data_IF_277341703282
#
_entry.id   IF_277341703282
#
_cell.length_a   1.000
_cell.length_b   1.000
_cell.length_c   1.000
_cell.angle_alpha   90.00
_cell.angle_beta   90.00
_cell.angle_gamma   90.00
#
_symmetry.space_group_name_H-M   'P 1'
#
loop_
_entity.id
_entity.type
_entity.pdbx_description
1 polymer ?
#
# COMPACT_ATOMS: atom_id res chain seq x y z
N UNK A 1 13.86 -2.10 -9.70
CA UNK A 1 13.68 -2.75 -8.24
C UNK A 1 13.98 -4.10 -8.55
N UNK A 2 14.68 -4.70 -7.59
CA UNK A 2 15.52 -5.98 -7.79
C UNK A 2 14.34 -6.70 -6.89
N UNK A 3 13.60 -8.09 -7.29
CA UNK A 3 12.80 -8.60 -6.38
C UNK A 3 13.71 -9.86 -5.81
N UNK A 4 15.08 -10.13 -6.02
CA UNK A 4 15.44 -10.92 -5.69
C UNK A 4 16.99 -10.81 -5.36
N UNK A 5 18.13 -11.29 -4.26
CA UNK A 5 19.35 -11.38 -4.32
C UNK A 5 19.92 -11.68 -5.46
N UNK A 6 19.31 -12.85 -6.37
CA UNK A 6 19.81 -12.89 -7.82
C UNK A 6 20.12 -12.37 -8.69
N UNK A 7 18.85 -11.58 -8.85
CA UNK A 7 18.64 -10.21 -10.02
C UNK A 7 19.80 -9.33 -9.51
N UNK A 8 20.20 -8.94 -8.17
CA UNK A 8 20.71 -8.06 -8.30
C UNK A 8 22.20 -8.57 -8.77
N UNK A 9 23.08 -9.59 -8.63
CA UNK A 9 23.93 -10.60 -8.53
C UNK A 9 24.14 -11.63 -10.28
N UNK A 10 23.17 -11.31 -10.63
CA UNK A 10 23.19 -11.65 -11.97
C UNK A 10 24.84 -11.68 -12.88
N UNK A 11 25.32 -12.64 -12.94
CA UNK A 11 26.51 -12.03 -13.84
C UNK A 11 27.94 -12.31 -12.49
N UNK A 12 27.92 -12.67 -11.31
CA UNK A 12 28.63 -11.63 -10.22
C UNK A 12 28.85 -13.51 -9.31
N UNK A 13 29.40 -14.44 -9.78
CA UNK A 13 29.47 -15.82 -8.79
C UNK A 13 29.99 -15.27 -7.08
N UNK A 14 31.01 -14.39 -7.69
CA UNK A 14 31.83 -14.38 -6.14
C UNK A 14 31.11 -13.25 -5.44
N UNK A 15 30.06 -12.32 -5.60
CA UNK A 15 29.72 -11.45 -5.45
C UNK A 15 28.24 -12.07 -4.34
N UNK A 16 27.77 -13.47 -5.30
CA UNK A 16 26.78 -14.34 -4.25
C UNK A 16 27.23 -15.16 -3.09
N UNK A 17 28.46 -15.47 -3.10
CA UNK A 17 29.04 -16.18 -1.81
C UNK A 17 29.20 -15.11 -0.91
N UNK A 18 29.58 -13.90 -0.53
CA UNK A 18 29.27 -12.83 0.23
C UNK A 18 28.21 -12.19 0.76
N UNK A 19 27.27 -12.72 -0.37
CA UNK A 19 25.97 -11.77 0.58
C UNK A 19 25.00 -12.68 1.41
N UNK A 20 24.43 -12.48 1.80
CA UNK A 20 23.46 -12.79 2.71
C UNK A 20 21.74 -12.49 2.85
N UNK A 21 20.99 -13.19 2.51
CA UNK A 21 19.73 -12.90 1.88
C UNK A 21 19.01 -12.91 3.62
N UNK A 22 18.39 -11.64 3.97
CA UNK A 22 17.36 -11.77 5.10
C UNK A 22 16.07 -11.17 4.41
N UNK A 23 15.36 -12.09 4.50
CA UNK A 23 13.89 -11.79 3.96
C UNK A 23 12.99 -11.43 5.36
N UNK A 24 12.37 -10.17 5.02
CA UNK A 24 11.68 -9.62 6.42
C UNK A 24 10.39 -9.95 5.79
N UNK A 25 9.72 -10.08 6.42
CA UNK A 25 7.78 -10.75 6.55
C UNK A 25 7.13 -8.93 6.82
N UNK A 26 5.96 -9.01 6.58
CA UNK A 26 5.29 -7.67 6.99
C UNK A 26 5.27 -7.97 8.25
N UNK A 27 4.95 -6.46 8.78
CA UNK A 27 4.33 -6.29 9.98
C UNK A 27 3.41 -6.68 10.54
N UNK A 28 3.36 -7.17 11.75
CA UNK A 28 1.83 -7.87 12.36
C UNK A 28 1.15 -6.38 12.40
N UNK A 29 -0.04 -6.25 12.53
CA UNK A 29 -0.67 -4.88 12.94
C UNK A 29 -0.40 -4.22 14.47
N UNK A 30 -0.02 -5.50 15.22
CA UNK A 30 0.31 -4.96 16.37
C UNK A 30 1.60 -4.17 16.56
N UNK A 31 2.41 -4.75 15.95
CA UNK A 31 4.14 -3.83 15.65
C UNK A 31 3.64 -2.42 15.18
N UNK A 32 2.67 -2.35 13.86
CA UNK A 32 2.05 -1.14 13.58
C UNK A 32 1.61 -0.08 14.50
N UNK A 33 0.81 -0.70 15.47
CA UNK A 33 0.05 0.39 16.30
C UNK A 33 1.43 0.56 17.10
N UNK A 34 2.46 0.03 17.65
CA UNK A 34 3.39 -0.33 18.30
C UNK A 34 4.64 1.30 17.64
N UNK A 35 4.45 1.41 16.21
CA UNK A 35 5.30 2.56 15.67
C UNK A 35 4.02 4.12 15.80
N UNK A 36 2.74 4.11 15.53
CA UNK A 36 2.19 5.00 16.20
C UNK A 36 2.39 5.35 17.43
N UNK A 37 1.97 4.56 18.52
CA UNK A 37 2.19 5.09 20.05
C UNK A 37 3.78 5.03 20.40
N UNK A 38 4.06 4.94 19.62
CA UNK A 38 5.74 5.36 19.99
C UNK A 38 6.29 6.92 19.30
N UNK A 39 5.48 6.91 18.07
CA UNK A 39 5.66 8.65 17.79
C UNK A 39 4.73 9.76 18.36
N UNK A 40 3.24 8.93 18.53
CA UNK A 40 2.60 10.01 19.62
C UNK A 40 3.00 10.65 20.85
N UNK A 41 3.76 9.30 21.53
CA UNK A 41 4.23 9.57 23.11
C UNK A 41 4.65 10.64 22.87
N UNK A 42 6.15 10.83 21.91
CA UNK A 42 7.14 11.65 22.12
C UNK A 42 6.69 13.38 21.59
N UNK A 43 5.57 13.12 20.78
CA UNK A 43 4.55 14.42 20.31
C UNK A 43 3.43 14.87 21.32
N UNK A 44 3.10 13.77 22.41
CA UNK A 44 2.52 14.39 23.65
C UNK A 44 0.82 14.15 22.69
N UNK A 45 0.82 13.87 21.77
CA UNK A 45 -0.43 13.29 20.75
C UNK A 45 -1.45 12.02 20.91
N UNK A 46 -2.81 11.69 20.67
CA UNK A 46 -3.27 10.97 21.05
C UNK A 46 -4.00 10.21 20.02
N UNK A 47 -3.55 9.24 18.92
CA UNK A 47 -4.76 8.94 18.03
C UNK A 47 -5.79 7.89 18.27
N UNK A 48 -6.96 8.16 18.26
CA UNK A 48 -8.13 7.31 18.37
C UNK A 48 -7.85 5.76 18.23
N UNK A 49 -8.57 4.63 18.61
CA UNK A 49 -8.47 3.73 18.04
C UNK A 49 -9.21 3.53 16.71
N UNK A 50 -9.95 4.32 16.50
CA UNK A 50 -10.27 4.10 14.67
C UNK A 50 -9.72 4.60 13.75
N UNK A 51 -8.92 5.76 13.78
CA UNK A 51 -7.39 6.28 13.55
C UNK A 51 -6.19 5.24 13.34
N UNK A 52 -5.58 4.39 14.47
CA UNK A 52 -5.21 3.38 14.29
C UNK A 52 -5.72 2.27 13.60
N UNK A 53 -6.89 1.95 13.63
CA UNK A 53 -6.71 1.15 13.11
C UNK A 53 -6.65 1.06 11.30
N UNK A 54 -7.92 2.66 10.86
CA UNK A 54 -7.46 2.77 9.64
C UNK A 54 -6.10 2.95 9.08
N UNK A 55 -5.24 3.36 9.53
CA UNK A 55 -3.65 3.69 9.79
C UNK A 55 -2.68 2.39 9.53
N UNK A 56 -3.48 1.51 9.86
CA UNK A 56 -2.60 -0.20 9.80
C UNK A 56 -3.26 -0.77 8.46
N UNK A 57 -4.50 -0.66 8.63
CA UNK A 57 -5.01 -0.90 7.22
C UNK A 57 -4.61 -0.61 6.11
N UNK A 58 -4.49 0.59 5.95
CA UNK A 58 -4.16 1.47 4.63
C UNK A 58 -2.10 1.09 4.92
N UNK A 59 -1.41 0.65 5.60
CA UNK A 59 -0.42 0.24 5.50
C UNK A 59 -0.16 -0.89 5.32
N UNK A 60 -0.92 -1.97 5.14
CA UNK A 60 -0.82 -3.35 4.42
C UNK A 60 0.40 -4.17 5.30
N UNK A 61 1.03 -3.77 6.44
CA UNK A 61 2.39 -4.56 6.96
C UNK A 61 3.45 -3.74 7.10
N UNK A 62 3.57 -2.44 5.98
CA UNK A 62 4.66 -2.05 5.18
C UNK A 62 4.69 -0.65 6.45
N UNK A 63 5.79 -0.98 7.45
CA UNK A 63 6.05 0.17 7.97
C UNK A 63 6.52 1.61 7.63
N UNK A 64 6.70 2.03 6.41
CA UNK A 64 6.76 2.64 5.84
C UNK A 64 5.43 3.63 5.40
N UNK A 65 4.49 3.23 5.09
CA UNK A 65 3.29 3.99 4.80
C UNK A 65 2.56 4.12 6.31
N UNK A 66 2.71 3.48 7.65
CA UNK A 66 2.31 3.66 8.77
C UNK A 66 3.20 5.06 9.32
N UNK A 67 4.23 5.49 9.04
CA UNK A 67 5.23 6.04 9.04
C UNK A 67 4.46 7.62 8.64
N UNK A 68 4.44 7.75 7.19
CA UNK A 68 3.79 8.60 6.78
C UNK A 68 2.84 8.75 6.94
N UNK A 69 1.62 8.05 7.03
CA UNK A 69 0.28 8.77 7.13
C UNK A 69 0.00 9.51 8.62
N UNK A 70 0.78 8.75 9.79
CA UNK A 70 1.12 8.95 11.19
C UNK A 70 1.71 10.38 11.35
N UNK A 71 2.83 10.53 10.68
CA UNK A 71 3.46 11.91 10.48
C UNK A 71 2.26 13.18 9.84
N UNK A 72 2.22 12.44 9.06
CA UNK A 72 1.17 13.83 8.07
C UNK A 72 -0.37 14.11 9.44
N UNK A 73 -0.72 12.92 9.47
CA UNK A 73 -2.18 13.77 10.64
C UNK A 73 -1.23 14.16 12.05
N UNK A 74 -0.26 13.97 12.41
CA UNK A 74 0.72 14.39 13.33
C UNK A 74 0.38 16.12 12.96
N UNK A 75 1.49 16.02 11.89
CA UNK A 75 1.26 17.46 11.48
C UNK A 75 0.46 18.61 11.22
N UNK A 76 -0.77 17.75 10.69
CA UNK A 76 -2.11 18.44 10.81
C UNK A 76 -2.72 18.76 12.12
N UNK A 77 -2.55 17.93 13.19
CA UNK A 77 -3.02 18.16 14.53
C UNK A 77 -2.02 19.41 15.15
N UNK A 78 -0.69 19.48 14.70
CA UNK A 78 -0.25 20.40 15.20
C UNK A 78 -0.16 21.62 14.78
N UNK A 79 -0.65 21.85 13.43
CA UNK A 79 -1.35 23.17 13.02
C UNK A 79 -2.35 23.25 13.44
N UNK A 80 -3.62 22.67 13.50
CA UNK A 80 -4.81 22.55 14.27
C UNK A 80 -4.71 22.79 15.74
N UNK A 81 -3.64 23.28 16.39
CA UNK A 81 -3.34 23.08 17.67
C UNK A 81 -4.27 22.38 18.37
N UNK A 82 -4.85 20.72 17.84
CA UNK A 82 -5.58 19.61 18.73
C UNK A 82 -4.47 18.37 18.86
N UNK A 83 -5.16 17.98 20.11
CA UNK A 83 -4.04 16.63 20.80
C UNK A 83 -4.94 15.20 20.36
N UNK A 84 -6.12 15.09 20.22
CA UNK A 84 -6.65 14.32 19.38
C UNK A 84 -6.85 13.93 18.36
N UNK A 85 -6.13 12.44 17.75
CA UNK A 85 -6.66 12.74 16.02
C UNK A 85 -7.56 11.40 15.95
N UNK A 86 -8.27 11.97 15.28
CA UNK A 86 -9.59 11.20 14.81
C UNK A 86 -9.26 10.63 13.56
N UNK A 87 -9.94 9.67 13.17
CA UNK A 87 -10.29 8.75 11.25
C UNK A 87 -10.51 10.32 10.41
N UNK A 88 -11.07 11.39 10.77
CA UNK A 88 -11.35 12.15 9.98
C UNK A 88 -10.12 13.03 9.85
N UNK A 89 -9.10 13.26 10.47
CA UNK A 89 -7.96 13.81 10.79
C UNK A 89 -6.62 12.86 9.61
N UNK A 90 -7.23 11.28 9.89
CA UNK A 90 -6.22 10.36 9.22
C UNK A 90 -6.51 10.53 7.28
N UNK A 91 -8.21 10.25 7.16
CA UNK A 91 -8.61 10.78 6.14
C UNK A 91 -8.03 12.40 5.57
N UNK A 92 -7.40 13.11 5.70
CA UNK A 92 -7.04 14.32 5.67
C UNK A 92 -5.84 14.15 5.42
N UNK A 93 -4.85 13.79 6.48
CA UNK A 93 -3.68 13.27 6.36
C UNK A 93 -3.31 12.08 5.18
N UNK A 94 -4.22 11.40 4.39
CA UNK A 94 -3.77 10.35 3.45
C UNK A 94 -3.89 11.24 2.34
N UNK A 95 -4.75 12.05 2.08
CA UNK A 95 -4.50 12.92 0.46
C UNK A 95 -3.79 13.36 0.39
N UNK A 96 -2.90 14.22 2.17
CA UNK A 96 -1.42 14.83 1.35
C UNK A 96 -0.60 13.96 1.90
N UNK A 97 -0.78 12.42 1.85
CA UNK A 97 0.32 11.24 1.85
C UNK A 97 0.69 10.80 0.40
N UNK A 98 -0.47 11.10 -0.10
CA UNK A 98 -0.55 10.55 -2.04
C UNK A 98 0.38 11.71 -2.65
N UNK A 99 0.36 12.94 -2.28
CA UNK A 99 1.36 14.05 -2.79
C UNK A 99 2.99 13.51 -2.77
N UNK A 100 3.25 13.21 -0.74
CA UNK A 100 4.39 12.88 -0.41
C UNK A 100 4.52 11.21 -1.11
N UNK A 101 3.88 10.42 -2.03
CA UNK A 101 4.66 8.94 -2.49
C UNK A 101 5.32 9.34 -3.23
N UNK A 102 6.28 8.31 -3.08
CA UNK A 102 7.65 7.76 -3.93
C UNK A 102 7.28 8.22 -5.80
N UNK A 103 7.90 9.27 -6.26
CA UNK A 103 7.60 9.42 -7.45
C UNK A 103 7.63 7.69 -8.46
N UNK A 104 8.51 7.07 -8.31
CA UNK A 104 8.48 5.82 -8.42
C UNK A 104 6.67 4.85 -9.02
N UNK A 105 6.22 5.04 -7.60
CA UNK A 105 5.10 4.50 -7.12
C UNK A 105 4.38 4.91 -8.49
N UNK A 106 4.26 6.48 -8.60
CA UNK A 106 3.34 7.55 -9.07
C UNK A 106 3.29 7.23 -10.39
N UNK A 107 4.59 7.09 -10.85
CA UNK A 107 4.83 7.00 -12.45
C UNK A 107 4.22 5.48 -12.55
N UNK A 108 4.76 4.35 -11.83
CA UNK A 108 4.41 2.79 -12.42
C UNK A 108 2.96 2.67 -12.64
N UNK A 109 2.03 3.85 -11.34
CA UNK A 109 0.52 3.66 -11.46
C UNK A 109 0.28 4.39 -12.58
N UNK A 110 0.38 5.19 -12.63
CA UNK A 110 0.29 6.12 -13.87
C UNK A 110 0.32 5.36 -15.58
N UNK A 111 1.65 4.80 -15.27
CA UNK A 111 2.27 4.04 -16.92
C UNK A 111 0.97 2.81 -16.92
N UNK A 112 0.63 2.35 -15.82
CA UNK A 112 -0.67 1.37 -16.00
C UNK A 112 -1.96 1.45 -16.11
N UNK A 113 -2.13 2.86 -15.88
CA UNK A 113 -3.29 3.40 -16.02
C UNK A 113 -3.24 3.97 -17.25
N UNK A 114 -2.57 4.60 -17.78
CA UNK A 114 -2.42 5.69 -18.80
C UNK A 114 -2.70 5.01 -19.75
N UNK A 115 -2.04 3.67 -20.27
CA UNK A 115 -1.28 3.38 -21.52
C UNK A 115 -2.85 2.47 -21.92
N UNK A 116 -3.71 2.66 -21.89
CA UNK A 116 -5.05 1.55 -22.58
C UNK A 116 -6.36 2.52 -22.87
N UNK A 117 -7.39 1.93 -23.59
CA UNK A 117 -8.82 3.00 -23.62
C UNK A 117 -9.23 1.77 -22.73
N UNK A 118 -8.45 1.29 -22.12
CA UNK A 118 -9.08 0.73 -20.81
C UNK A 118 -9.34 0.87 -19.02
N UNK A 119 -8.69 2.42 -19.20
CA UNK A 119 -8.22 2.77 -17.98
C UNK A 119 -9.22 2.48 -16.95
N UNK A 120 -10.44 2.97 -17.41
CA UNK A 120 -11.09 2.92 -15.84
C UNK A 120 -11.58 1.16 -15.52
N UNK A 121 -11.65 0.01 -16.35
CA UNK A 121 -11.20 -1.16 -15.96
C UNK A 121 -10.02 -1.44 -15.03
N UNK A 122 -9.08 -0.64 -15.43
CA UNK A 122 -7.65 -1.51 -14.50
C UNK A 122 -7.36 -0.11 -12.91
N UNK A 123 -8.56 1.00 -13.10
CA UNK A 123 -8.57 1.79 -12.00
C UNK A 123 -9.75 0.62 -10.84
N UNK A 124 -10.49 0.09 -11.15
CA UNK A 124 -11.56 -0.41 -10.63
C UNK A 124 -10.64 -2.00 -10.33
N UNK A 125 -10.23 -2.78 -10.97
CA UNK A 125 -8.98 -3.62 -10.38
C UNK A 125 -8.24 -3.80 -9.49
N UNK A 126 -7.20 -2.61 -9.44
CA UNK A 126 -6.40 -1.87 -8.47
C UNK A 126 -7.30 -1.68 -7.21
N UNK A 127 -8.57 -0.72 -7.02
CA UNK A 127 -9.24 -0.46 -6.03
C UNK A 127 -9.74 -2.09 -5.59
N UNK A 128 -10.25 -3.06 -6.37
CA UNK A 128 -10.85 -4.15 -6.14
C UNK A 128 -9.94 -4.94 -5.01
N UNK A 129 -8.51 -5.27 -5.68
CA UNK A 129 -7.29 -5.53 -5.62
C UNK A 129 -6.49 -4.66 -4.01
N UNK A 130 -6.62 -3.45 -3.71
CA UNK A 130 -6.64 -2.50 -2.73
C UNK A 130 -7.64 -2.86 -0.89
N UNK A 131 -8.95 -3.81 -2.14
CA UNK A 131 -9.54 -4.47 -0.80
C UNK A 131 -9.97 -5.57 0.16
N UNK A 132 -9.02 -6.04 -0.95
CA UNK A 132 -8.74 -7.66 -0.62
C UNK A 132 -7.79 -7.77 0.74
N UNK A 133 -8.47 -8.68 1.74
CA UNK A 133 -7.84 -8.75 3.17
C UNK A 133 -6.82 -9.75 3.20
N UNK A 134 -6.40 -10.52 2.04
CA UNK A 134 -5.50 -11.91 2.37
C UNK A 134 -4.04 -11.61 2.00
N UNK A 135 -3.19 -12.19 2.94
CA UNK A 135 -2.58 -12.13 3.04
C UNK A 135 -1.56 -12.51 1.53
N UNK A 136 -2.53 -13.81 0.57
CA UNK A 136 -1.98 -13.74 -0.53
C UNK A 136 -3.41 -13.35 -0.97
N UNK A 137 -3.73 -12.41 -2.19
CA UNK A 137 -4.60 -12.09 -3.05
C UNK A 137 -4.81 -13.23 -3.74
N UNK A 138 -5.87 -13.63 -3.83
CA UNK A 138 -6.11 -14.92 -5.27
C UNK A 138 -7.41 -13.62 -5.95
N UNK A 139 -7.01 -13.99 -7.65
CA UNK A 139 -7.71 -13.54 -8.50
C UNK A 139 -9.41 -13.54 -8.21
N UNK A 140 -9.76 -14.93 -7.81
CA UNK A 140 -11.15 -14.86 -7.48
C UNK A 140 -11.75 -14.38 -6.40
N UNK A 141 -10.65 -13.52 -5.07
CA UNK A 141 -11.70 -12.61 -4.40
C UNK A 141 -11.40 -11.29 -5.08
N UNK A 142 -10.76 -10.70 -5.46
CA UNK A 142 -10.38 -9.81 -6.63
C UNK A 142 -11.81 -9.76 -7.48
N UNK A 143 -12.05 -10.81 -8.01
CA UNK A 143 -13.25 -10.87 -8.97
C UNK A 143 -14.11 -10.31 -8.23
N UNK A 144 -14.56 -11.47 -6.87
CA UNK A 144 -15.97 -11.16 -6.01
C UNK A 144 -16.28 -9.76 -5.46
N UNK A 145 -14.69 -8.91 -5.37
CA UNK A 145 -14.79 -7.57 -4.81
C UNK A 145 -15.45 -6.83 -5.82
N UNK A 146 -14.51 -7.33 -7.18
CA UNK A 146 -14.93 -6.39 -8.33
C UNK A 146 -16.89 -6.05 -8.63
N UNK A 147 -17.06 -7.14 -8.69
CA UNK A 147 -18.48 -7.64 -9.08
C UNK A 147 -19.32 -7.01 -7.99
N UNK A 148 -19.20 -7.39 -6.80
CA UNK A 148 -20.04 -6.94 -5.83
C UNK A 148 -19.85 -5.08 -5.44
N UNK A 149 -18.86 -4.36 -5.67
CA UNK A 149 -18.36 -3.08 -5.49
C UNK A 149 -19.18 -2.28 -6.96
N UNK A 150 -18.62 -2.60 -7.89
CA UNK A 150 -19.18 -1.95 -9.45
C UNK A 150 -20.48 -2.16 -9.81
N UNK A 151 -21.10 -3.14 -9.71
CA UNK A 151 -22.59 -4.02 -9.71
C UNK A 151 -22.60 -4.60 -11.34
N UNK A 152 -21.24 -4.66 -11.78
CA UNK A 152 -20.66 -5.39 -13.04
C UNK A 152 -19.78 -6.57 -13.32
N UNK A 153 -20.45 -7.52 -13.95
CA UNK A 153 -20.33 -9.03 -14.08
C UNK A 153 -18.37 -9.17 -14.98
N UNK A 154 -17.85 -9.52 -14.52
CA UNK A 154 -16.21 -9.35 -14.77
C UNK A 154 -16.05 -10.92 -14.96
N UNK A 155 -16.02 -11.57 -16.13
CA UNK A 155 -15.62 -13.24 -15.80
C UNK A 155 -14.12 -13.41 -15.70
N UNK A 156 -13.60 -14.59 -14.79
CA UNK A 156 -12.35 -14.73 -14.39
C UNK A 156 -11.43 -14.89 -15.70
N UNK A 157 -11.77 -15.40 -16.56
CA UNK A 157 -10.84 -15.39 -17.58
C UNK A 157 -10.75 -13.70 -18.21
N UNK A 158 -11.19 -12.87 -18.58
CA UNK A 158 -11.01 -11.64 -18.58
C UNK A 158 -10.39 -10.98 -17.16
N UNK A 159 -10.55 -11.25 -15.86
CA UNK A 159 -9.85 -10.26 -15.46
C UNK A 159 -8.38 -10.81 -15.14
N UNK A 160 -8.30 -11.83 -15.60
CA UNK A 160 -7.09 -12.97 -15.51
C UNK A 160 -5.93 -12.48 -16.62
N UNK A 161 -6.34 -12.08 -17.76
CA UNK A 161 -6.12 -11.23 -18.99
C UNK A 161 -5.56 -9.51 -18.40
N UNK A 162 -6.41 -9.14 -17.93
CA UNK A 162 -6.39 -7.67 -17.07
C UNK A 162 -4.66 -8.10 -16.18
N UNK A 163 -5.02 -8.67 -15.21
CA UNK A 163 -3.91 -8.83 -14.30
C UNK A 163 -2.53 -9.34 -15.11
N UNK A 164 -2.31 -10.39 -16.04
CA UNK A 164 -1.19 -10.66 -16.74
C UNK A 164 -0.80 -9.71 -17.24
N UNK A 165 -1.38 -8.24 -17.82
CA UNK A 165 -0.92 -7.22 -18.43
C UNK A 165 -0.50 -6.48 -17.49
N UNK A 166 -0.71 -6.61 -16.32
CA UNK A 166 -0.46 -5.39 -15.73
C UNK A 166 0.89 -5.54 -14.52
N UNK A 167 1.22 -6.91 -14.61
CA UNK A 167 2.38 -7.80 -14.51
C UNK A 167 3.47 -7.87 -15.52
N UNK A 168 3.05 -7.84 -16.20
CA UNK A 168 4.04 -7.73 -18.16
C UNK A 168 4.65 -6.30 -17.77
N UNK A 169 3.66 -5.13 -17.35
CA UNK A 169 4.10 -3.77 -17.80
C UNK A 169 4.97 -3.30 -16.07
N UNK A 170 5.12 -4.20 -15.49
CA UNK A 170 6.02 -3.67 -14.73
C UNK A 170 7.44 -4.29 -14.52
N UNK A 171 7.39 -5.05 -15.70
CA UNK A 171 9.40 -5.41 -15.95
C UNK A 171 9.66 -3.87 -17.61
#
# INVERSE_FOLDING_TARGET
IAESAEELTAGHPSVQRCLKEIKLSKMSQRELVDIINSGSAKLKLNFTRDAKFRICRLSSGYPHFTHLISLKSAEGAIINEVTDIDIDDVNEAIEKSILDCENSLRQSYDETVKSSSTMIVYRKILYATALCYDEFIRSKSIRFIYNLIFDEEITQQRLNQYLSKLVSNSN
#
